data_IF_681413486279
#
_entry.id   IF_681413486279
#
_cell.length_a   1.000
_cell.length_b   1.000
_cell.length_c   1.000
_cell.angle_alpha   90.00
_cell.angle_beta   90.00
_cell.angle_gamma   90.00
#
_symmetry.space_group_name_H-M   'P 1'
#
loop_
_entity.id
_entity.type
_entity.pdbx_description
1 polymer ?
#
# COMPACT_ATOMS: atom_id res chain seq x y z
N UNK A 1 6.45 24.74 7.70
CA UNK A 1 6.02 24.43 6.83
C UNK A 1 5.83 23.95 6.96
N UNK A 2 5.93 24.25 6.89
CA UNK A 2 5.75 23.16 6.85
C UNK A 2 5.77 23.47 6.25
N UNK A 3 6.09 22.98 6.56
CA UNK A 3 6.13 22.21 5.95
C UNK A 3 5.65 22.28 5.72
N UNK A 4 6.30 22.29 5.80
CA UNK A 4 6.27 21.76 5.38
C UNK A 4 6.21 21.17 5.12
N UNK A 5 6.69 20.99 4.40
CA UNK A 5 7.16 20.38 4.03
C UNK A 5 7.51 20.02 4.14
N UNK A 6 7.93 19.80 3.93
CA UNK A 6 8.47 19.02 3.85
C UNK A 6 8.83 17.98 4.17
N UNK A 7 8.61 18.19 3.92
CA UNK A 7 8.90 16.87 4.08
C UNK A 7 9.31 16.64 4.36
N UNK A 8 9.84 15.87 4.31
CA UNK A 8 9.25 15.97 3.90
C UNK A 8 10.09 14.73 3.99
N UNK A 9 10.58 14.74 4.61
CA UNK A 9 11.20 13.61 4.69
C UNK A 9 11.09 13.10 6.04
N UNK A 10 10.83 13.34 6.44
CA UNK A 10 11.04 12.89 8.35
C UNK A 10 10.18 11.58 8.32
N UNK A 11 10.58 11.00 7.82
CA UNK A 11 9.06 9.98 8.32
C UNK A 11 8.06 10.10 7.35
N UNK A 12 8.31 11.10 6.29
CA UNK A 12 7.21 11.00 5.51
C UNK A 12 7.67 9.38 4.70
N UNK A 13 5.93 9.44 4.33
CA UNK A 13 5.98 7.88 3.40
C UNK A 13 5.47 8.92 1.63
N UNK A 14 6.05 8.36 0.68
CA UNK A 14 6.17 8.39 -0.50
C UNK A 14 4.30 8.15 -1.15
N UNK A 15 3.34 9.24 -1.15
CA UNK A 15 1.95 8.65 -1.66
C UNK A 15 2.28 9.04 -3.08
N UNK A 16 2.74 9.01 -3.65
CA UNK A 16 2.75 9.62 -5.34
C UNK A 16 1.68 8.33 -5.83
N UNK A 17 1.49 6.83 -5.45
CA UNK A 17 0.88 5.74 -5.60
C UNK A 17 -0.42 6.12 -5.49
N UNK A 18 -0.92 7.23 -5.05
CA UNK A 18 -2.35 6.91 -4.41
C UNK A 18 -2.82 8.74 -5.24
N UNK A 19 -3.92 8.02 -6.01
CA UNK A 19 -4.57 9.01 -7.17
C UNK A 19 -5.74 9.63 -6.38
N UNK A 20 -5.95 9.40 -5.37
CA UNK A 20 -7.07 10.42 -4.73
C UNK A 20 -6.82 10.44 -3.26
N UNK A 21 -6.77 11.49 -2.72
CA UNK A 21 -6.19 11.89 -1.36
C UNK A 21 -7.53 11.76 -0.05
N UNK A 22 -8.98 11.41 -1.55
CA UNK A 22 -10.22 11.26 -0.31
C UNK A 22 -10.46 10.26 0.44
N UNK A 23 -9.81 9.11 -0.18
CA UNK A 23 -9.62 7.80 0.56
C UNK A 23 -9.11 7.96 1.87
N UNK A 24 -7.91 8.31 2.01
CA UNK A 24 -7.61 8.33 3.21
C UNK A 24 -8.30 8.79 4.62
N UNK A 25 -9.23 9.53 4.27
CA UNK A 25 -10.11 9.82 5.46
C UNK A 25 -10.84 8.34 5.91
N UNK A 26 -10.74 7.50 5.26
CA UNK A 26 -11.55 6.43 5.87
C UNK A 26 -10.63 4.76 5.78
N UNK A 27 -9.27 4.85 5.96
CA UNK A 27 -8.55 4.36 6.14
C UNK A 27 -8.98 3.21 6.97
N UNK A 28 -9.11 1.80 7.18
CA UNK A 28 -9.02 1.13 7.94
C UNK A 28 -7.40 0.38 8.75
N UNK A 29 -7.61 0.29 9.82
CA UNK A 29 -6.86 -0.07 11.09
C UNK A 29 -6.52 -1.45 11.00
N UNK A 30 -5.69 -2.11 10.39
CA UNK A 30 -5.26 -3.52 10.18
C UNK A 30 -3.41 -4.02 11.01
N UNK A 31 -3.74 -5.24 11.23
CA UNK A 31 -2.73 -5.88 11.95
C UNK A 31 -1.91 -6.32 11.40
N UNK A 32 -0.58 -6.06 9.91
CA UNK A 32 0.93 -6.47 10.01
C UNK A 32 1.10 -7.77 10.06
N UNK A 33 1.46 -8.75 9.38
CA UNK A 33 2.19 -9.71 9.60
C UNK A 33 3.73 -9.55 9.79
N UNK A 34 4.85 -9.34 10.39
CA UNK A 34 6.18 -8.58 9.88
C UNK A 34 6.75 -9.74 8.94
N UNK A 35 6.55 -10.96 9.86
CA UNK A 35 7.69 -11.60 8.78
C UNK A 35 7.20 -11.90 7.08
N UNK A 36 6.07 -11.79 6.88
CA UNK A 36 6.08 -11.96 5.58
C UNK A 36 6.50 -10.87 4.35
N UNK A 37 6.73 -9.62 4.88
CA UNK A 37 7.45 -7.95 4.57
C UNK A 37 9.43 -8.84 4.44
N UNK A 38 9.50 -9.20 4.89
CA UNK A 38 10.97 -9.51 4.46
C UNK A 38 11.66 -9.24 3.72
N UNK A 39 11.06 -8.93 2.54
CA UNK A 39 12.22 -8.69 1.01
C UNK A 39 11.66 -7.35 1.23
N UNK A 40 11.23 -6.55 1.72
CA UNK A 40 11.15 -5.09 1.98
C UNK A 40 12.15 -4.39 2.73
N UNK A 41 12.77 -5.54 3.80
CA UNK A 41 14.27 -4.74 4.52
C UNK A 41 13.22 -4.66 5.56
N UNK A 42 14.11 -3.02 5.87
CA UNK A 42 13.86 -2.78 7.77
C UNK A 42 12.59 -1.94 7.73
N UNK A 43 11.97 -1.93 6.57
CA UNK A 43 10.72 -1.05 6.28
C UNK A 43 9.82 -1.36 5.52
N UNK A 44 8.40 -1.43 6.01
CA UNK A 44 7.33 -2.11 4.83
C UNK A 44 6.91 -0.48 4.67
N UNK A 45 7.29 -0.15 2.92
CA UNK A 45 6.68 0.61 2.26
C UNK A 45 5.45 1.03 1.94
N UNK A 46 4.97 2.60 1.83
CA UNK A 46 3.66 2.44 1.96
C UNK A 46 3.48 2.36 0.09
N UNK A 47 2.23 1.87 0.04
CA UNK A 47 1.54 1.29 -1.13
C UNK A 47 2.12 -0.54 -1.59
N UNK A 48 2.41 -0.37 -0.63
CA UNK A 48 2.32 -2.28 -0.58
C UNK A 48 0.92 -2.49 -0.68
N UNK A 49 0.57 -3.76 -1.63
CA UNK A 49 -0.38 -4.41 -1.64
C UNK A 49 -0.88 -5.22 -0.81
N UNK A 50 -1.96 -5.40 0.13
CA UNK A 50 -2.25 -6.04 0.63
C UNK A 50 -2.98 -7.14 1.14
N UNK A 51 -3.13 -8.20 0.99
CA UNK A 51 -4.14 -9.07 1.57
C UNK A 51 -3.91 -10.01 2.76
N UNK A 52 -5.49 -10.57 3.33
CA UNK A 52 -5.62 -10.89 4.66
C UNK A 52 -5.52 -12.67 4.58
N UNK A 53 -4.71 -12.63 5.46
CA UNK A 53 -4.84 -14.31 5.20
C UNK A 53 -5.92 -14.83 6.59
N UNK A 54 -5.50 -16.29 6.42
CA UNK A 54 -6.87 -16.94 7.67
C UNK A 54 -7.20 -16.51 8.66
N UNK A 55 -6.22 -16.23 9.67
CA UNK A 55 -5.94 -15.83 10.73
C UNK A 55 -6.54 -14.15 11.12
N UNK A 56 -6.45 -13.65 10.35
CA UNK A 56 -7.18 -11.95 9.89
C UNK A 56 -5.73 -10.80 9.79
N UNK A 57 -4.54 -11.44 9.92
CA UNK A 57 -3.43 -10.28 9.80
C UNK A 57 -3.59 -10.08 8.37
N UNK A 58 -2.83 -9.49 7.74
CA UNK A 58 -2.22 -9.31 6.63
C UNK A 58 -0.85 -9.21 6.17
N UNK A 59 -0.84 -9.67 5.01
CA UNK A 59 0.49 -9.64 4.32
C UNK A 59 0.51 -9.42 3.11
N UNK A 60 1.88 -9.15 1.91
CA UNK A 60 1.84 -8.99 0.73
C UNK A 60 1.32 -9.23 -0.07
N UNK A 61 0.85 -8.93 -1.14
CA UNK A 61 0.17 -9.81 -2.03
C UNK A 61 1.69 -10.19 -2.94
N UNK A 62 1.42 -11.38 -3.17
CA UNK A 62 2.73 -11.88 -4.11
C UNK A 62 2.69 -12.64 -5.31
N UNK A 63 0.57 -12.73 -5.45
CA UNK A 63 0.76 -13.92 -6.80
C UNK A 63 -0.62 -13.35 -7.26
N UNK A 64 -0.68 -13.58 -8.66
CA UNK A 64 -1.82 -13.30 -9.69
C UNK A 64 -2.97 -13.85 -9.19
N UNK A 65 -3.61 -14.87 -8.03
CA UNK A 65 -4.53 -15.06 -8.12
C UNK A 65 -4.99 -14.74 -6.18
N UNK A 66 -4.45 -13.93 -5.55
CA UNK A 66 -3.96 -13.30 -4.39
C UNK A 66 -5.38 -12.51 -4.77
N UNK A 67 -5.80 -12.38 -3.35
CA UNK A 67 -6.94 -11.32 -3.22
C UNK A 67 -6.81 -10.00 -2.46
N UNK A 68 -7.02 -8.98 -3.62
CA UNK A 68 -6.11 -7.60 -2.96
C UNK A 68 -7.44 -7.10 -1.70
N UNK A 69 -6.87 -6.87 -0.80
CA UNK A 69 -7.81 -6.00 0.52
C UNK A 69 -7.69 -4.70 0.56
N UNK A 70 -6.08 -4.30 0.11
CA UNK A 70 -6.11 -2.63 -0.03
C UNK A 70 -4.45 -2.37 -0.09
N UNK A 71 -3.85 -1.44 0.18
CA UNK A 71 -2.38 -0.79 0.29
C UNK A 71 -1.97 -0.18 1.76
N UNK A 72 -0.80 -0.65 1.63
CA UNK A 72 -0.19 -0.01 2.83
C UNK A 72 -0.24 2.02 2.96
N UNK A 73 -1.28 2.41 3.50
CA UNK A 73 -0.94 3.79 3.54
C UNK A 73 0.60 4.60 3.88
N UNK A 74 0.98 4.54 5.19
CA UNK A 74 2.22 4.78 5.73
C UNK A 74 3.07 3.70 5.70
N UNK A 75 4.37 4.37 5.76
CA UNK A 75 5.40 3.79 5.99
C UNK A 75 5.56 2.63 7.05
N UNK A 76 5.79 1.27 8.06
CA UNK A 76 6.04 1.06 8.80
C UNK A 76 7.16 0.53 9.07
N UNK A 77 7.74 0.40 10.59
CA UNK A 77 8.88 -0.37 10.87
C UNK A 77 8.62 -1.94 10.76
N UNK A 78 9.84 -2.44 10.41
CA UNK A 78 9.03 -4.11 10.58
C UNK A 78 10.02 -4.70 11.52
N UNK A 79 9.25 -4.47 12.66
CA UNK A 79 9.33 -5.02 14.33
C UNK A 79 9.14 -6.18 14.54
N UNK A 80 9.20 -6.41 15.66
CA UNK A 80 8.07 -7.72 16.01
C UNK A 80 7.64 -8.30 15.25
N UNK A 81 6.33 -9.21 16.17
CA UNK A 81 5.87 -10.61 14.93
C UNK A 81 4.78 -9.62 14.24
N UNK A 82 3.72 -8.86 14.98
CA UNK A 82 2.49 -7.59 14.04
C UNK A 82 3.04 -6.63 13.97
N UNK A 83 2.54 -5.51 13.34
CA UNK A 83 2.63 -4.00 13.26
C UNK A 83 1.38 -3.65 12.55
N UNK A 84 0.97 -2.51 13.62
CA UNK A 84 -0.19 -2.07 13.24
C UNK A 84 -0.47 -0.75 12.16
N UNK A 85 -1.19 -0.53 10.97
CA UNK A 85 -1.10 0.43 10.61
C UNK A 85 -2.19 0.13 9.65
N UNK A 86 -2.35 1.78 8.82
CA UNK A 86 -3.67 1.93 8.14
C UNK A 86 -3.33 1.78 6.88
N UNK A 87 -4.64 0.97 6.29
CA UNK A 87 -4.83 0.70 5.17
C UNK A 87 -5.77 1.37 4.37
N UNK A 88 -5.64 1.67 3.10
CA UNK A 88 -6.46 2.53 2.01
C UNK A 88 -7.35 1.26 1.18
N UNK A 89 -8.44 0.73 1.36
CA UNK A 89 -9.20 -0.12 0.85
C UNK A 89 -10.16 0.08 -0.17
N UNK A 90 -9.88 1.13 -0.70
CA UNK A 90 -10.80 1.86 -2.22
C UNK A 90 -9.91 3.10 -2.09
N UNK A 91 -10.18 3.35 -3.73
CA UNK A 91 -9.57 4.56 -4.18
C UNK A 91 -8.97 4.61 -5.53
N UNK A 92 -8.33 5.50 -5.77
CA UNK A 92 -7.78 5.55 -7.41
C UNK A 92 -6.07 5.08 -7.04
N UNK A 93 -5.46 4.33 -7.73
CA UNK A 93 -3.99 3.71 -7.84
C UNK A 93 -3.47 4.03 -9.01
N UNK A 94 -2.44 5.07 -8.80
CA UNK A 94 -1.45 5.03 -10.06
C UNK A 94 -0.03 3.90 -9.59
N UNK A 95 -0.20 2.61 -10.16
CA UNK A 95 0.67 0.97 -10.02
C UNK A 95 2.27 1.59 -10.21
N UNK A 96 2.38 2.83 -11.65
CA UNK A 96 3.40 3.20 -11.88
C UNK A 96 4.28 3.37 -10.32
N UNK A 97 3.85 4.29 -9.22
CA UNK A 97 4.22 5.03 -8.67
C UNK A 97 4.42 3.85 -7.58
N UNK A 98 4.09 2.76 -7.32
CA UNK A 98 3.88 1.38 -6.34
C UNK A 98 5.65 1.38 -5.95
N UNK A 99 5.57 0.91 -4.39
CA UNK A 99 7.19 0.55 -4.12
C UNK A 99 7.75 -0.71 -5.53
N UNK A 100 8.67 -0.57 -5.68
CA UNK A 100 9.81 -1.44 -6.60
C UNK A 100 9.15 -2.68 -6.39
N UNK A 101 9.73 -3.34 -5.59
CA UNK A 101 9.66 -4.29 -4.71
C UNK A 101 8.10 -4.64 -4.74
N UNK A 102 7.02 -4.12 -4.71
CA UNK A 102 5.83 -4.92 -4.61
C UNK A 102 5.22 -5.46 -5.64
N UNK A 103 4.26 -6.63 -5.48
CA UNK A 103 3.47 -6.99 -6.83
C UNK A 103 2.69 -6.24 -7.56
N UNK A 104 3.09 -6.28 -9.01
CA UNK A 104 2.48 -5.74 -9.84
C UNK A 104 0.61 -5.75 -9.72
N UNK A 105 0.33 -4.71 -9.22
CA UNK A 105 -1.35 -4.98 -8.91
C UNK A 105 -2.17 -5.26 -10.69
N UNK A 106 -1.43 -4.96 -11.24
CA UNK A 106 -1.94 -4.75 -12.77
C UNK A 106 -1.98 -5.88 -13.21
N UNK A 107 -1.36 -7.23 -13.29
CA UNK A 107 -1.52 -8.39 -13.06
C UNK A 107 -2.35 -9.55 -12.60
N UNK A 108 -3.16 -8.93 -11.47
CA UNK A 108 -4.28 -9.36 -10.67
C UNK A 108 -4.67 -10.22 -11.81
N UNK A 109 -5.44 -11.67 -11.59
CA UNK A 109 -6.64 -12.45 -12.61
C UNK A 109 -7.81 -11.55 -11.93
N UNK A 110 -8.38 -11.16 -10.79
CA UNK A 110 -9.40 -10.50 -10.64
C UNK A 110 -9.27 -9.06 -9.86
N UNK A 111 -9.54 -8.15 -10.59
CA UNK A 111 -9.53 -6.80 -10.69
C UNK A 111 -10.60 -6.63 -9.03
N UNK A 112 -9.64 -5.74 -8.16
CA UNK A 112 -11.17 -5.27 -7.16
C UNK A 112 -12.07 -4.57 -7.27
N UNK A 113 -13.42 -4.25 -7.26
CA UNK A 113 -14.10 -3.50 -7.60
C UNK A 113 -14.18 -2.22 -6.81
N UNK A 114 -13.18 -2.18 -5.68
CA UNK A 114 -13.03 -0.99 -5.03
C UNK A 114 -11.93 -0.23 -5.41
N UNK A 115 -11.30 -0.62 -6.48
CA UNK A 115 -10.03 0.64 -6.72
C UNK A 115 -10.04 0.44 -8.17
N UNK A 116 -9.61 1.90 -8.62
CA UNK A 116 -9.66 2.13 -9.80
C UNK A 116 -7.90 2.25 -9.84
N UNK A 117 -7.43 1.48 -10.87
CA UNK A 117 -5.74 1.58 -11.18
C UNK A 117 -6.00 2.70 -12.46
N UNK A 118 -5.14 3.63 -12.19
CA UNK A 118 -4.79 5.02 -13.34
C UNK A 118 -3.63 4.27 -14.34
N UNK A 119 -3.59 4.39 -15.86
CA UNK A 119 -2.66 3.84 -16.53
C UNK A 119 -1.52 5.20 -16.72
N UNK A 120 -0.51 4.59 -17.01
CA UNK A 120 0.57 5.78 -17.28
C UNK A 120 -0.13 7.38 -17.80
N UNK A 121 -0.56 6.92 -18.83
CA UNK A 121 -1.24 8.56 -19.85
C UNK A 121 -2.25 9.03 -18.99
N UNK A 122 -2.90 8.56 -18.04
CA UNK A 122 -4.24 8.86 -17.41
C UNK A 122 -3.13 9.93 -16.53
N UNK A 123 -1.81 9.63 -15.52
CA UNK A 123 -1.50 9.73 -14.93
C UNK A 123 -0.85 11.18 -15.15
N UNK A 124 -0.40 11.08 -16.47
CA UNK A 124 0.31 12.06 -16.99
C UNK A 124 -0.24 13.15 -17.96
N UNK A 125 -1.51 13.09 -17.87
CA UNK A 125 -2.73 14.18 -18.54
C UNK A 125 -2.84 15.09 -17.49
#
# INVERSE_FOLDING_TARGET
MSFILTDEKTGGSNLKWLGSAHATNEAQTVTLKVAAFKDFGDHIPSGVPLKQNAKGTYEPVTAAEDKLAGFLLTDQPARGETQVAPMIWHGRIRPAFLPEKAFDVTTLAAAPASFVFATKEEVEA
#
